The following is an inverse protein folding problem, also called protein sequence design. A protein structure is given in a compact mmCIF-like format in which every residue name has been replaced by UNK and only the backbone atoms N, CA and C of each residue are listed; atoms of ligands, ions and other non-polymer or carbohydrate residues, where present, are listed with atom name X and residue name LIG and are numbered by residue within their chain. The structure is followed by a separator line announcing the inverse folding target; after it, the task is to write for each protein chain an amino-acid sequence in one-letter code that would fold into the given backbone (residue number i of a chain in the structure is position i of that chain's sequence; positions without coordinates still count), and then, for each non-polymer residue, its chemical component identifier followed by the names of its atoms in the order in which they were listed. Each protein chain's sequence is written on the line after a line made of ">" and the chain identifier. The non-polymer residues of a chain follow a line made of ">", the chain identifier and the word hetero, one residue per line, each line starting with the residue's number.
data_IF_182747001182
#
_entry.id   IF_182747001182
#
_cell.length_a   1.000
_cell.length_b   1.000
_cell.length_c   1.000
_cell.angle_alpha   90.00
_cell.angle_beta   90.00
_cell.angle_gamma   90.00
#
_symmetry.space_group_name_H-M   'P 1'
#
loop_
_entity.id
_entity.type
_entity.pdbx_description
1 polymer ?
#
# COMPACT_ATOMS: atom_id res chain seq x y z
N UNK A 1 12.82 5.46 11.67
CA UNK A 1 14.26 5.50 10.26
C UNK A 1 14.18 5.59 8.94
N UNK A 2 12.94 6.70 8.71
CA UNK A 2 12.40 6.62 7.35
C UNK A 2 13.71 7.01 6.29
N UNK A 3 14.50 7.67 6.65
CA UNK A 3 15.89 8.09 5.90
C UNK A 3 16.25 6.44 5.28
N UNK A 4 16.72 5.67 6.44
CA UNK A 4 17.42 4.78 6.44
C UNK A 4 16.00 3.44 5.59
N UNK A 5 15.25 3.28 5.71
CA UNK A 5 14.00 2.89 5.43
C UNK A 5 13.94 2.62 3.76
N UNK A 6 13.43 4.00 3.42
CA UNK A 6 13.93 4.47 1.99
C UNK A 6 14.96 4.13 1.11
N UNK A 7 16.29 4.27 2.10
CA UNK A 7 17.47 4.54 1.10
C UNK A 7 17.86 2.29 0.85
N UNK A 8 17.24 1.80 2.12
CA UNK A 8 17.44 0.46 1.89
C UNK A 8 16.39 -0.06 0.64
N UNK A 9 14.88 0.18 0.33
CA UNK A 9 14.14 0.17 -0.35
C UNK A 9 14.50 0.27 -1.18
N UNK A 10 15.60 1.71 -1.86
CA UNK A 10 15.74 2.23 -3.26
C UNK A 10 16.92 1.26 -3.42
N UNK A 11 17.61 0.41 -2.81
CA UNK A 11 18.71 -0.05 -3.20
C UNK A 11 18.16 -1.33 -2.94
N UNK A 12 17.23 -1.95 -2.67
CA UNK A 12 16.71 -3.47 -3.31
C UNK A 12 15.89 -3.08 -4.95
N UNK A 13 15.51 -2.07 -5.05
CA UNK A 13 15.03 -1.42 -6.34
C UNK A 13 16.51 -1.60 -7.45
N UNK A 14 17.42 -1.13 -6.69
CA UNK A 14 18.44 -0.45 -7.76
C UNK A 14 19.38 -2.26 -7.94
N UNK A 15 19.08 -2.40 -6.86
CA UNK A 15 20.23 -4.07 -7.00
C UNK A 15 19.96 -4.94 -8.18
N UNK A 16 18.10 -5.10 -8.40
CA UNK A 16 17.85 -5.38 -9.19
C UNK A 16 17.76 -5.01 -10.94
N UNK A 17 18.38 -4.03 -11.29
CA UNK A 17 18.69 -3.44 -12.36
C UNK A 17 17.44 -3.50 -13.54
N UNK A 18 16.55 -2.99 -13.90
CA UNK A 18 15.58 -2.54 -15.19
C UNK A 18 16.00 -3.02 -15.81
N UNK A 19 17.53 -2.36 -16.65
CA UNK A 19 17.92 -2.20 -17.63
C UNK A 19 17.92 -3.62 -18.85
N UNK A 20 16.96 -3.85 -19.60
CA UNK A 20 16.93 -4.35 -20.74
C UNK A 20 15.90 -6.05 -20.12
N UNK A 21 15.73 -6.21 -19.02
CA UNK A 21 14.85 -7.18 -18.50
C UNK A 21 13.55 -6.90 -19.10
N UNK A 22 12.73 -8.21 -18.95
CA UNK A 22 11.60 -8.44 -19.37
C UNK A 22 10.60 -7.98 -17.04
N UNK A 23 9.37 -7.28 -17.42
CA UNK A 23 8.78 -7.36 -16.32
C UNK A 23 8.80 -8.96 -15.73
N UNK A 24 8.83 -9.72 -15.82
CA UNK A 24 8.70 -11.18 -15.04
C UNK A 24 10.01 -11.40 -14.40
N UNK A 25 11.15 -10.96 -15.37
CA UNK A 25 12.42 -11.11 -15.03
C UNK A 25 12.54 -10.28 -13.52
N UNK A 26 11.74 -8.71 -13.73
CA UNK A 26 12.30 -7.57 -13.33
C UNK A 26 11.30 -8.12 -11.72
N UNK A 27 10.32 -8.55 -11.51
CA UNK A 27 9.52 -9.42 -10.64
C UNK A 27 9.96 -10.25 -9.87
N UNK A 28 10.59 -11.19 -10.40
CA UNK A 28 11.32 -12.16 -9.98
C UNK A 28 12.69 -11.59 -9.39
N UNK A 29 13.56 -11.03 -9.92
CA UNK A 29 14.82 -9.79 -8.97
C UNK A 29 14.24 -9.56 -7.87
N UNK A 30 13.29 -8.38 -8.03
CA UNK A 30 12.55 -7.70 -6.95
C UNK A 30 12.12 -9.09 -5.59
N UNK A 31 10.88 -10.13 -5.99
CA UNK A 31 10.95 -11.39 -4.97
C UNK A 31 11.83 -11.78 -4.02
N UNK A 32 13.03 -12.07 -5.68
CA UNK A 32 14.28 -12.71 -4.58
C UNK A 32 15.23 -11.52 -3.87
N UNK A 33 15.23 -10.49 -3.99
CA UNK A 33 16.05 -9.31 -2.91
C UNK A 33 15.31 -9.18 -1.68
N UNK A 34 13.74 -9.37 -2.35
CA UNK A 34 12.84 -9.16 -0.81
C UNK A 34 13.10 -10.42 0.69
N UNK A 35 13.17 -11.58 -0.21
CA UNK A 35 13.45 -13.14 0.44
C UNK A 35 14.56 -13.29 1.03
N UNK A 36 15.66 -11.87 0.60
CA UNK A 36 16.90 -12.18 1.31
C UNK A 36 16.91 -10.94 2.04
N UNK A 37 16.65 -9.91 2.04
CA UNK A 37 16.49 -8.61 2.43
C UNK A 37 15.31 -8.15 3.59
N UNK A 38 14.27 -8.48 2.73
CA UNK A 38 12.82 -7.91 3.51
C UNK A 38 12.51 -7.79 5.06
N UNK A 39 12.91 -9.03 5.60
CA UNK A 39 13.05 -9.04 7.05
C UNK A 39 14.34 -7.98 7.92
N UNK A 40 15.06 -7.68 7.02
CA UNK A 40 15.76 -6.28 7.23
C UNK A 40 15.11 -4.99 7.49
N UNK A 41 14.38 -5.09 6.47
CA UNK A 41 13.62 -3.49 5.63
C UNK A 41 12.11 -3.51 6.53
N UNK A 42 11.45 -4.41 7.15
CA UNK A 42 10.59 -4.66 8.35
C UNK A 42 11.03 -4.47 9.80
N UNK A 43 12.28 -4.33 10.12
CA UNK A 43 12.93 -4.08 11.05
C UNK A 43 13.38 -2.54 10.92
N UNK A 44 13.50 -1.86 10.05
CA UNK A 44 13.71 -0.70 10.13
C UNK A 44 12.78 0.33 9.66
N UNK A 45 11.24 -0.43 9.41
CA UNK A 45 10.00 0.11 9.26
C UNK A 45 9.52 -0.03 10.84
N UNK A 46 9.91 0.71 11.80
CA UNK A 46 9.35 0.75 12.88
C UNK A 46 8.12 1.83 13.36
N UNK A 47 7.77 2.87 12.63
CA UNK A 47 7.15 3.53 12.29
C UNK A 47 6.38 4.07 11.45
N UNK A 48 5.05 4.81 11.04
CA UNK A 48 4.15 4.73 9.83
C UNK A 48 4.87 5.36 9.08
N UNK A 49 5.71 6.58 9.34
CA UNK A 49 6.28 7.63 8.97
C UNK A 49 7.57 6.51 7.75
N UNK A 50 8.22 5.71 8.76
CA UNK A 50 9.11 4.96 7.87
C UNK A 50 8.43 4.47 6.98
N UNK A 51 7.44 3.40 6.86
CA UNK A 51 6.62 2.98 5.62
C UNK A 51 5.97 3.83 4.50
N UNK A 52 5.64 4.90 4.98
CA UNK A 52 5.08 5.95 3.96
C UNK A 52 6.47 6.56 3.46
N UNK A 53 8.12 6.44 3.96
CA UNK A 53 8.81 6.91 3.38
C UNK A 53 9.47 5.74 2.16
N UNK A 54 9.02 4.69 2.36
CA UNK A 54 9.38 3.54 1.94
C UNK A 54 8.60 3.14 0.48
N UNK A 55 7.21 3.71 0.36
CA UNK A 55 6.35 4.15 -0.39
C UNK A 55 6.53 5.32 -1.56
N UNK A 56 6.78 6.43 -0.64
CA UNK A 56 7.70 7.71 -1.27
C UNK A 56 8.91 7.08 -2.08
N UNK A 57 9.85 6.37 -1.56
CA UNK A 57 10.94 6.27 -2.43
C UNK A 57 10.74 5.28 -3.49
N UNK A 58 10.09 4.15 -3.56
CA UNK A 58 9.29 3.88 -4.44
C UNK A 58 9.11 4.59 -5.98
N UNK A 59 8.17 5.23 -5.21
CA UNK A 59 7.43 6.15 -6.87
C UNK A 59 8.43 7.10 -7.32
N UNK A 60 9.31 7.56 -6.38
CA UNK A 60 10.78 7.87 -6.80
C UNK A 60 11.30 7.38 -7.51
N UNK A 61 11.92 6.35 -7.46
CA UNK A 61 12.63 5.27 -7.72
C UNK A 61 11.68 5.01 -9.73
N UNK A 62 10.66 4.69 -9.21
CA UNK A 62 9.89 4.43 -10.77
C UNK A 62 9.82 5.88 -11.64
N UNK A 63 9.56 7.02 -11.00
CA UNK A 63 9.53 8.41 -12.08
C UNK A 63 10.93 8.80 -12.76
N UNK A 64 11.73 8.50 -11.97
CA UNK A 64 12.89 8.90 -12.02
C UNK A 64 13.68 7.76 -13.10
N UNK A 65 13.19 6.26 -13.19
CA UNK A 65 14.13 5.36 -13.73
C UNK A 65 13.84 6.16 -15.64
N UNK A 66 15.42 5.58 -15.94
CA UNK A 66 14.94 5.32 -17.39
C UNK A 66 13.94 4.56 -18.16
N UNK A 67 14.03 3.17 -16.88
CA UNK A 67 12.91 2.67 -17.56
C UNK A 67 11.50 2.37 -17.09
N UNK A 68 11.17 3.72 -16.97
CA UNK A 68 9.59 4.15 -16.44
C UNK A 68 9.11 3.17 -17.05
N UNK A 69 8.49 3.47 -18.46
CA UNK A 69 7.62 2.65 -19.61
C UNK A 69 7.21 1.01 -18.89
N UNK A 70 8.25 0.43 -18.46
CA UNK A 70 8.39 -0.85 -18.31
C UNK A 70 7.94 -0.91 -16.13
N UNK A 71 8.74 0.16 -15.93
CA UNK A 71 8.18 -0.25 -14.26
C UNK A 71 6.87 0.73 -13.73
N UNK A 72 6.04 1.50 -14.52
CA UNK A 72 5.03 2.15 -14.13
C UNK A 72 4.22 1.16 -13.61
N UNK A 73 3.66 0.22 -15.08
CA UNK A 73 2.76 -0.74 -14.96
C UNK A 73 3.09 -2.36 -13.47
N UNK A 74 4.59 -2.15 -13.18
CA UNK A 74 4.92 -3.14 -12.85
C UNK A 74 4.75 -2.86 -10.73
N UNK A 75 4.59 -1.04 -11.12
CA UNK A 75 4.29 -0.46 -9.28
C UNK A 75 3.52 -0.53 -8.82
N UNK A 76 2.66 -1.08 -8.74
CA UNK A 76 1.12 -2.24 -8.17
C UNK A 76 1.83 -3.69 -7.35
N UNK A 77 2.37 -4.16 -8.55
CA UNK A 77 3.06 -5.41 -7.78
C UNK A 77 4.20 -5.08 -6.95
N UNK A 78 4.81 -4.37 -7.37
CA UNK A 78 6.32 -4.20 -6.17
C UNK A 78 5.19 -3.42 -4.88
N UNK A 79 4.73 -2.33 -4.96
CA UNK A 79 3.53 -1.99 -3.41
C UNK A 79 2.97 -3.79 -2.55
N UNK A 80 2.24 -4.65 -4.14
CA UNK A 80 2.30 -5.93 -3.26
C UNK A 80 3.41 -6.74 -2.76
N UNK A 81 4.66 -7.15 -3.53
CA UNK A 81 5.43 -7.70 -2.51
C UNK A 81 5.62 -6.92 -1.62
N UNK A 82 5.66 -5.71 -1.06
CA UNK A 82 6.18 -5.49 0.11
C UNK A 82 5.58 -4.95 1.18
N UNK A 83 3.64 -5.27 0.83
CA UNK A 83 2.47 -5.62 1.65
C UNK A 83 2.69 -6.90 2.30
N UNK A 84 2.89 -7.92 1.04
CA UNK A 84 2.94 -9.58 1.36
C UNK A 84 4.28 -9.71 2.21
N UNK A 85 5.20 -9.38 1.93
CA UNK A 85 6.47 -9.29 2.62
C UNK A 85 6.40 -8.35 4.27
N UNK A 86 5.15 -8.51 4.80
CA UNK A 86 4.80 -7.11 5.88
C UNK A 86 6.27 -5.92 6.17
N UNK A 87 6.60 -5.75 4.87
CA UNK A 87 7.45 -4.23 4.97
C UNK A 87 6.03 -3.22 4.86
N UNK A 88 5.40 -3.20 4.45
CA UNK A 88 3.91 -2.26 4.78
C UNK A 88 2.94 -2.74 5.43
N UNK A 89 2.69 -2.14 5.90
CA UNK A 89 0.90 -2.59 6.76
C UNK A 89 -0.37 -2.14 5.82
N UNK A 90 -1.16 -2.14 6.16
CA UNK A 90 -2.41 -1.56 4.73
C UNK A 90 -3.01 -0.19 5.71
N UNK A 91 -3.03 -0.40 6.69
CA UNK A 91 -2.87 1.45 6.99
C UNK A 91 -2.39 2.42 6.15
N UNK A 92 -1.15 1.97 5.96
CA UNK A 92 0.76 2.87 6.06
C UNK A 92 -0.27 2.69 4.04
N UNK A 93 -0.69 2.02 3.06
CA UNK A 93 -1.11 1.94 2.28
C UNK A 93 -2.32 2.53 1.89
N UNK A 94 -3.46 2.87 2.28
CA UNK A 94 -4.92 3.36 2.72
C UNK A 94 -4.21 4.97 3.23
N UNK A 95 -3.21 5.31 3.84
CA UNK A 95 -2.89 6.30 4.36
C UNK A 95 -2.28 7.19 2.98
N UNK A 96 -1.26 6.46 2.36
CA UNK A 96 -0.75 6.91 1.03
C UNK A 96 -2.07 7.04 -0.34
N UNK A 97 -2.85 6.15 0.04
CA UNK A 97 -3.57 6.44 -0.96
C UNK A 97 -4.80 7.51 -1.18
N UNK A 98 -5.23 7.98 0.17
CA UNK A 98 -5.91 9.22 0.49
C UNK A 98 -4.88 10.55 0.37
N UNK A 99 -3.53 10.39 0.62
CA UNK A 99 -3.29 11.38 0.35
C UNK A 99 -3.05 11.88 -1.63
N UNK A 100 -3.02 10.29 -1.92
CA UNK A 100 -2.57 10.89 -3.29
C UNK A 100 -4.23 11.36 -4.40
N UNK A 101 -5.31 10.89 -3.29
CA UNK A 101 -6.87 11.40 -3.83
C UNK A 101 -7.04 13.26 -3.32
N UNK A 102 -6.42 13.18 -2.14
CA UNK A 102 -6.65 14.77 -2.07
C UNK A 102 -6.02 15.74 -2.59
N UNK A 103 -4.61 15.54 -3.34
CA UNK A 103 -3.62 16.32 -4.06
C UNK A 103 -2.49 16.88 -2.93
N UNK A 104 -2.63 16.39 -1.33
CA UNK A 104 -1.68 17.32 -0.61
C UNK A 104 -0.38 16.80 -1.38
N UNK A 105 0.05 17.68 -1.15
CA UNK A 105 1.80 17.80 -1.82
C UNK A 105 2.35 17.35 -0.29
N UNK A 106 3.12 16.34 -0.04
CA UNK A 106 4.03 16.63 1.11
C UNK A 106 4.85 17.36 1.41
N UNK A 107 4.96 17.93 2.81
CA UNK A 107 5.66 19.65 3.01
C UNK A 107 7.61 18.47 2.59
N UNK A 108 7.93 17.21 2.35
CA UNK A 108 9.30 16.72 2.06
C UNK A 108 9.10 16.87 0.18
N UNK A 109 8.18 16.93 -0.12
CA UNK A 109 8.42 17.16 -1.80
C UNK A 109 8.25 18.60 -2.08
N UNK A 110 8.30 19.87 -1.24
CA UNK A 110 8.18 21.19 -1.23
C UNK A 110 9.40 21.97 -2.30
N UNK A 111 9.27 21.72 -3.53
CA UNK A 111 10.42 21.76 -4.39
C UNK A 111 10.59 20.66 -5.90
N UNK A 112 9.85 19.68 -5.30
CA UNK A 112 9.64 18.92 -6.53
C UNK A 112 9.13 19.79 -7.71
N UNK A 113 9.50 19.27 -9.30
CA UNK A 113 8.78 19.35 -10.23
C UNK A 113 7.20 19.40 -10.27
N UNK A 114 6.96 20.18 -10.91
CA UNK A 114 5.19 20.12 -11.11
C UNK A 114 5.04 18.79 -12.22
N UNK A 115 6.20 18.81 -12.96
CA UNK A 115 5.86 17.13 -13.90
C UNK A 115 5.81 16.03 -13.28
N UNK A 116 7.29 15.92 -11.81
CA UNK A 116 7.05 15.08 -11.33
C UNK A 116 5.91 14.76 -10.23
N UNK A 117 5.29 15.32 -9.89
CA UNK A 117 4.07 15.26 -9.64
C UNK A 117 3.21 15.01 -10.20
N UNK A 118 2.83 15.47 -11.34
CA UNK A 118 2.27 14.79 -12.39
C UNK A 118 2.62 13.21 -12.54
N UNK A 119 3.76 13.05 -12.77
CA UNK A 119 3.91 11.56 -13.08
C UNK A 119 3.81 10.63 -12.05
N UNK A 120 4.14 11.13 -10.38
CA UNK A 120 3.69 10.20 -9.21
C UNK A 120 2.50 10.34 -9.26
N UNK A 121 0.79 10.90 -9.43
CA UNK A 121 -0.14 11.28 -9.87
C UNK A 121 -0.87 10.07 -10.66
N UNK A 122 0.09 9.99 -11.74
CA UNK A 122 -0.16 8.88 -13.00
C UNK A 122 0.00 7.81 -12.49
N UNK A 123 0.88 7.58 -11.63
CA UNK A 123 1.24 5.72 -10.98
C UNK A 123 -0.03 5.69 -10.18
N UNK A 124 -0.06 6.54 -9.34
CA UNK A 124 -1.58 6.22 -8.60
C UNK A 124 -2.68 5.80 -9.12
N UNK A 125 -2.85 6.66 -10.46
CA UNK A 125 -4.22 6.04 -11.14
C UNK A 125 -4.20 5.57 -12.17
N UNK A 126 -2.97 4.81 -11.83
CA UNK A 126 -2.99 3.52 -13.14
C UNK A 126 -3.81 2.61 -12.70
N UNK A 127 -4.87 1.86 -13.62
CA UNK A 127 -5.88 0.85 -13.43
C UNK A 127 -5.26 -0.08 -12.22
N UNK A 128 -4.16 -0.94 -12.71
CA UNK A 128 -3.66 -2.26 -12.01
C UNK A 128 -3.78 -1.36 -10.11
N UNK A 129 -3.34 0.03 -10.28
CA UNK A 129 -2.84 0.12 -8.82
C UNK A 129 -4.39 0.48 -8.07
N UNK A 130 -4.93 1.36 -8.83
CA UNK A 130 -6.51 1.20 -8.41
C UNK A 130 -6.87 0.27 -8.04
N UNK A 131 -6.70 -1.08 -8.66
CA UNK A 131 -7.38 -2.16 -8.21
C UNK A 131 -7.22 -3.00 -6.81
N UNK A 132 -5.76 -2.44 -6.74
CA UNK A 132 -5.04 -2.79 -5.54
C UNK A 132 -5.57 -2.41 -4.81
N UNK A 133 -5.89 -1.00 -4.28
CA UNK A 133 -5.92 -0.07 -3.38
C UNK A 133 -7.55 -0.33 -3.16
N UNK A 134 -8.54 -0.61 -4.03
CA UNK A 134 -9.63 -1.31 -4.23
C UNK A 134 -9.56 -2.56 -3.13
N UNK A 135 -8.92 -3.22 -3.70
CA UNK A 135 -8.81 -4.65 -2.98
C UNK A 135 -8.57 -4.62 -1.14
N UNK A 136 -7.67 -3.67 -1.09
CA UNK A 136 -7.50 -3.54 0.12
C UNK A 136 -8.46 -2.65 1.07
N UNK A 137 -8.91 -1.76 0.29
CA UNK A 137 -10.39 -1.12 1.00
C UNK A 137 -11.29 -1.98 1.20
N UNK A 138 -11.94 -3.18 0.30
CA UNK A 138 -12.74 -4.08 0.35
C UNK A 138 -12.33 -4.90 1.53
N UNK A 139 -10.93 -5.79 1.87
CA UNK A 139 -10.64 -6.48 3.09
C UNK A 139 -10.97 -6.00 4.70
N UNK A 140 -10.74 -4.48 4.29
CA UNK A 140 -11.28 -3.55 5.60
C UNK A 140 -13.18 -3.70 6.76
N UNK A 141 -13.84 -3.66 5.66
CA UNK A 141 -15.35 -4.21 5.52
C UNK A 141 -15.99 -5.55 6.50
N UNK A 142 -14.95 -6.57 6.35
CA UNK A 142 -15.46 -8.10 6.07
C UNK A 142 -15.40 -8.41 8.24
N UNK A 143 -14.82 -7.36 8.60
CA UNK A 143 -14.87 -7.52 10.39
C UNK A 143 -15.84 -7.12 11.20
N UNK A 144 -16.92 -6.97 11.08
CA UNK A 144 -17.93 -6.67 11.60
C UNK A 144 -19.31 -7.77 11.43
N UNK A 145 -18.77 -8.93 12.68
CA UNK A 145 -19.49 -10.35 12.12
C UNK A 145 -20.69 -10.47 13.25
N UNK A 146 -21.47 -9.71 14.03
CA UNK A 146 -22.79 -10.66 14.70
C UNK A 146 -22.65 -10.64 15.99
N UNK A 147 -23.38 -9.38 16.31
CA UNK A 147 -24.11 -9.86 18.14
C UNK A 147 -25.78 -10.17 18.03
N UNK A 148 -25.89 -11.21 17.63
CA UNK A 148 -26.98 -12.05 18.34
C UNK A 148 -27.87 -11.40 19.07
N UNK A 149 -28.60 -10.84 18.44
CA UNK A 149 -30.11 -10.29 19.09
C UNK A 149 -30.88 -11.76 19.62
N UNK A 150 -30.78 -11.90 20.74
CA UNK A 150 -31.49 -13.38 20.74
C UNK A 150 -32.95 -12.71 21.50
N UNK A 151 -34.01 -13.19 20.98
CA UNK A 151 -35.28 -13.44 20.96
C UNK A 151 -35.91 -13.92 22.60
N UNK A 152 -36.21 -13.35 23.28
CA UNK A 152 -36.50 -13.98 24.58
C UNK A 152 -37.24 -12.95 25.28
N UNK A 153 -38.79 -13.03 25.65
CA UNK A 153 -39.45 -12.10 26.05
C UNK A 153 -40.79 -12.52 26.34
N UNK A 154 -41.72 -13.72 26.60
CA UNK A 154 -42.77 -14.19 26.48
C UNK A 154 -43.03 -13.36 28.00
N UNK A 155 -44.50 -13.12 27.80
CA UNK A 155 -45.00 -12.74 29.52
C UNK A 155 -46.58 -12.52 28.91
N UNK A 156 -47.37 -13.77 28.97
CA UNK A 156 -48.56 -13.57 29.08
C UNK A 156 -49.69 -13.01 30.03
N UNK A 157 -51.00 -12.67 29.90
CA UNK A 157 -51.75 -12.17 31.11
C UNK A 157 -53.12 -12.80 30.64
N UNK A 158 -53.70 -13.57 30.54
CA UNK A 158 -54.85 -14.00 31.30
C UNK A 158 -56.04 -13.39 31.97
N UNK A 159 -56.69 -12.66 32.09
CA UNK A 159 -57.76 -12.52 33.26
C UNK A 159 -59.33 -12.06 32.70
N UNK A 160 -60.07 -13.24 33.00
CA UNK A 160 -61.72 -12.95 32.62
C UNK A 160 -62.37 -11.85 33.32
N UNK A 161 -63.37 -10.87 32.90
CA UNK A 161 -64.48 -10.86 33.84
C UNK A 161 -65.78 -10.68 33.39
N UNK A 162 -66.37 -10.82 33.70
CA UNK A 162 -68.37 -11.00 33.58
C UNK A 162 -68.49 -9.59 34.31
N UNK A 163 -69.57 -9.17 33.41
CA UNK A 163 -71.11 -8.42 33.77
C UNK A 163 -71.44 -7.56 32.57
#
# INVERSE_FOLDING_TARGET
>A
FAHCAAAAAAAVLGATDPAGKTAMQIVTGYKNTLATWGELISKLCVEDKDQMAVIKAIEKYVVQSAEKATLIPLFRLILQLLYDAEVLAEDALLEWADLRRSGDQDEDEEGASAERHAEVLALFQHPQTQEFVTWLEEEDDDDDDESGSSDDGESGSEEESDS
#
